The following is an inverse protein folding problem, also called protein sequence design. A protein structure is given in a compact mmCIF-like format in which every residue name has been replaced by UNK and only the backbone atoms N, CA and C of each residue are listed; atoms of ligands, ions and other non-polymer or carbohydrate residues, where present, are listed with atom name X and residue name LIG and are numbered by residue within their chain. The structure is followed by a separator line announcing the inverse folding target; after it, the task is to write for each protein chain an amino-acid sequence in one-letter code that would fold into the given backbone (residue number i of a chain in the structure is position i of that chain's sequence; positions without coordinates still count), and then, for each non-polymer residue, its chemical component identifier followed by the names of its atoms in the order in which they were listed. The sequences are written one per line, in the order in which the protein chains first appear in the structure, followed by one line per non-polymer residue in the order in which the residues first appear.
data_IF_929968126749
#
_entry.id   IF_929968126749
#
_cell.length_a   1.000
_cell.length_b   1.000
_cell.length_c   1.000
_cell.angle_alpha   90.00
_cell.angle_beta   90.00
_cell.angle_gamma   90.00
#
_symmetry.space_group_name_H-M   'P 1'
#
loop_
_entity.id
_entity.type
_entity.pdbx_description
1 polymer ?
#
# COMPACT_ATOMS: atom_id res chain seq x y z
N UNK A 1 16.97 -0.58 3.66
CA UNK A 1 15.82 -0.91 3.81
C UNK A 1 15.59 -2.35 2.16
N UNK A 2 15.49 -3.30 2.14
CA UNK A 2 15.17 -3.25 0.65
C UNK A 2 14.12 -2.78 -0.36
N UNK A 3 14.68 -2.82 -1.41
CA UNK A 3 13.72 -2.36 -2.65
C UNK A 3 12.65 -2.52 -2.68
N UNK A 4 12.05 -4.06 -2.06
CA UNK A 4 10.52 -4.87 -2.58
C UNK A 4 9.77 -4.44 -1.40
N UNK A 5 10.66 -3.49 -0.18
CA UNK A 5 9.57 -3.42 1.15
C UNK A 5 8.32 -1.99 0.43
N UNK A 6 8.76 -1.21 -0.28
CA UNK A 6 8.11 -0.16 -0.62
C UNK A 6 6.85 0.35 -1.22
N UNK A 7 6.83 -2.01 -2.51
CA UNK A 7 5.31 -2.09 -3.01
C UNK A 7 4.92 -2.74 -1.82
N UNK A 8 4.96 -3.24 -0.76
CA UNK A 8 4.65 -4.32 0.12
C UNK A 8 3.99 -2.73 1.23
N UNK A 9 4.66 -1.81 1.24
CA UNK A 9 3.96 -0.59 1.73
C UNK A 9 2.71 -0.05 1.19
N UNK A 10 2.69 0.23 0.07
CA UNK A 10 1.63 0.89 -1.01
C UNK A 10 0.33 0.03 -0.80
N UNK A 11 0.87 -1.43 -0.65
CA UNK A 11 -0.44 -2.10 -0.72
C UNK A 11 -1.00 -2.18 0.42
N UNK A 12 -0.44 -2.56 1.56
CA UNK A 12 -0.52 -2.53 2.79
C UNK A 12 -1.41 -1.38 3.36
N UNK A 13 -1.16 0.40 2.38
CA UNK A 13 -2.21 0.96 2.57
C UNK A 13 -3.22 0.87 1.78
N UNK A 14 -3.55 0.15 0.96
CA UNK A 14 -5.08 -0.29 -0.07
C UNK A 14 -5.89 0.49 0.74
N UNK A 15 -6.50 1.24 0.05
CA UNK A 15 -8.53 1.58 0.66
C UNK A 15 -8.97 0.39 0.98
N UNK A 16 -9.13 -0.93 0.77
CA UNK A 16 -9.76 -2.26 1.27
C UNK A 16 -9.34 -2.46 2.50
N UNK A 17 -7.62 -2.34 2.95
CA UNK A 17 -7.41 -2.61 3.53
C UNK A 17 -7.14 -1.61 4.87
N UNK A 18 -7.11 -0.15 4.52
CA UNK A 18 -7.46 0.71 5.11
C UNK A 18 -8.94 0.39 6.00
N UNK A 19 -9.67 0.17 5.31
CA UNK A 19 -11.38 0.17 5.32
C UNK A 19 -11.69 -0.73 6.61
N UNK A 20 -11.45 -1.90 6.51
CA UNK A 20 -11.43 -3.06 7.46
C UNK A 20 -10.98 -2.59 9.01
N UNK A 21 -9.65 -2.04 8.74
CA UNK A 21 -8.71 -1.48 10.04
C UNK A 21 -10.02 0.23 10.55
N UNK A 22 -10.11 0.62 9.61
CA UNK A 22 -10.37 2.10 10.16
C UNK A 22 -11.86 1.18 10.80
N UNK A 23 -12.84 0.02 10.42
CA UNK A 23 -14.36 -0.30 10.79
C UNK A 23 -13.61 -0.71 12.10
N UNK A 24 -12.81 -1.45 12.64
CA UNK A 24 -12.28 -2.18 13.63
C UNK A 24 -12.40 -1.01 14.65
N UNK A 25 -11.68 0.17 14.50
CA UNK A 25 -11.03 1.27 15.43
C UNK A 25 -12.33 2.21 15.39
N UNK A 26 -13.03 2.02 14.86
CA UNK A 26 -14.67 2.91 14.71
C UNK A 26 -15.30 2.07 15.98
N UNK A 27 -15.74 1.08 15.93
CA UNK A 27 -16.48 0.23 17.15
C UNK A 27 -15.56 0.84 17.97
N UNK A 28 -13.83 0.36 18.35
CA UNK A 28 -13.67 0.58 19.62
C UNK A 28 -14.04 1.98 19.99
N UNK A 29 -13.84 2.91 19.15
CA UNK A 29 -13.91 4.26 19.75
C UNK A 29 -15.65 4.40 20.47
N UNK A 30 -16.71 4.08 18.98
CA UNK A 30 -17.65 4.02 19.81
C UNK A 30 -18.29 3.55 21.17
N UNK A 31 -17.37 2.40 21.61
CA UNK A 31 -17.47 1.74 22.93
C UNK A 31 -16.88 2.40 24.14
N UNK A 32 -15.95 3.36 23.88
CA UNK A 32 -14.93 4.15 25.06
C UNK A 32 -15.87 5.68 24.86
N UNK A 33 -16.40 6.08 23.97
CA UNK A 33 -17.73 6.90 23.78
C UNK A 33 -18.61 7.12 24.01
N UNK A 34 -19.14 5.91 24.57
CA UNK A 34 -20.51 5.22 24.95
C UNK A 34 -21.70 6.27 24.05
N UNK A 35 -21.36 5.98 22.94
CA UNK A 35 -22.15 6.93 21.66
C UNK A 35 -23.17 5.78 20.63
N UNK A 36 -24.23 6.37 20.54
CA UNK A 36 -24.94 5.15 19.54
C UNK A 36 -25.04 5.24 18.42
N UNK A 37 -25.40 4.22 17.61
CA UNK A 37 -24.61 4.02 15.91
C UNK A 37 -25.68 5.18 15.62
N UNK A 38 -25.93 5.75 15.53
CA UNK A 38 -26.34 7.44 14.89
C UNK A 38 -25.85 8.47 15.25
N UNK A 39 -24.52 8.61 15.85
CA UNK A 39 -23.54 9.38 16.33
C UNK A 39 -22.62 9.61 15.14
N UNK A 40 -22.60 10.60 14.14
CA UNK A 40 -21.68 10.59 13.22
C UNK A 40 -19.96 10.74 13.48
N UNK A 41 -19.55 9.59 12.98
CA UNK A 41 -18.15 9.06 13.44
C UNK A 41 -16.98 10.39 13.27
N UNK A 42 -16.87 10.68 12.25
CA UNK A 42 -16.17 12.26 12.08
C UNK A 42 -16.03 12.92 13.23
N UNK A 43 -17.24 13.42 13.70
CA UNK A 43 -17.69 14.57 14.89
C UNK A 43 -16.38 13.87 16.04
N UNK A 44 -16.86 12.87 16.38
CA UNK A 44 -16.55 12.02 17.30
C UNK A 44 -14.86 11.94 17.75
N UNK A 45 -14.35 11.61 16.02
CA UNK A 45 -12.91 11.29 15.75
C UNK A 45 -12.40 13.22 15.74
N UNK A 46 -12.69 13.94 15.45
CA UNK A 46 -12.88 15.01 15.73
C UNK A 46 -12.46 16.10 17.09
N UNK A 47 -13.18 15.57 17.90
CA UNK A 47 -13.66 15.73 19.09
C UNK A 47 -11.99 15.06 20.28
N UNK A 48 -12.14 13.80 19.81
CA UNK A 48 -11.29 13.34 20.05
C UNK A 48 -9.71 13.13 19.91
N UNK A 49 -9.64 14.10 18.20
CA UNK A 49 -8.16 14.06 18.01
C UNK A 49 -7.54 13.13 17.34
N UNK A 50 -8.47 12.39 16.95
CA UNK A 50 -7.91 10.65 16.47
C UNK A 50 -8.36 10.81 14.80
N UNK A 51 -7.10 11.21 13.84
CA UNK A 51 -6.90 11.41 12.60
C UNK A 51 -7.49 10.14 12.15
N UNK A 52 -7.86 10.04 11.08
CA UNK A 52 -8.60 8.76 10.59
C UNK A 52 -7.13 7.73 9.65
N UNK A 53 -7.35 6.44 9.58
CA UNK A 53 -6.60 5.61 9.24
C UNK A 53 -6.50 6.07 7.51
N UNK A 54 -7.26 6.06 6.95
CA UNK A 54 -7.56 6.44 5.39
C UNK A 54 -7.10 7.98 5.45
N UNK A 55 -6.99 9.20 5.87
CA UNK A 55 -6.31 10.12 6.04
C UNK A 55 -4.93 9.81 5.86
N UNK A 56 -4.10 9.27 6.81
CA UNK A 56 -2.45 8.88 7.13
C UNK A 56 -2.02 8.23 6.37
N UNK A 57 -2.69 6.73 5.41
CA UNK A 57 -2.19 5.95 4.76
C UNK A 57 -2.41 6.81 3.32
N UNK A 58 -3.67 7.98 2.64
CA UNK A 58 -3.30 9.01 1.64
C UNK A 58 -2.21 9.87 1.61
N UNK A 59 -2.23 10.17 1.95
CA UNK A 59 -1.03 11.28 3.01
C UNK A 59 0.75 10.15 2.70
N UNK A 60 0.36 9.01 3.09
CA UNK A 60 1.63 8.41 2.71
C UNK A 60 1.56 7.75 1.18
N UNK A 61 1.06 7.18 1.16
CA UNK A 61 0.53 7.01 -0.22
C UNK A 61 0.81 8.05 -1.45
N UNK A 62 0.71 9.25 -1.28
CA UNK A 62 0.81 10.35 -2.11
C UNK A 62 2.31 10.63 -2.05
N UNK A 63 2.92 10.52 -0.47
CA UNK A 63 4.41 10.91 -0.73
C UNK A 63 5.32 9.25 -1.10
N UNK A 64 4.45 8.33 -1.09
CA UNK A 64 5.42 7.42 -2.09
C UNK A 64 5.14 7.36 -3.41
N UNK A 65 4.00 7.86 -3.94
CA UNK A 65 4.01 8.07 -5.42
C UNK A 65 5.18 8.99 -5.94
N UNK A 66 4.98 10.14 -5.14
CA UNK A 66 6.05 11.79 -5.32
C UNK A 66 7.73 11.05 -5.25
N UNK A 67 7.70 10.33 -4.23
CA UNK A 67 8.99 9.40 -4.46
C UNK A 67 9.92 8.51 -4.63
N UNK A 68 8.42 7.41 -5.34
CA UNK A 68 8.88 6.52 -6.16
C UNK A 68 9.64 6.82 -7.51
N UNK A 69 9.53 7.86 -8.75
CA UNK A 69 10.19 8.06 -9.85
C UNK A 69 11.98 8.32 -9.60
N UNK A 70 11.99 8.88 -8.60
CA UNK A 70 12.92 9.24 -7.84
C UNK A 70 14.07 8.41 -7.09
N UNK A 71 13.09 7.21 -6.40
CA UNK A 71 13.95 6.55 -5.97
C UNK A 71 14.66 5.25 -6.91
N UNK A 72 15.77 4.49 -6.67
CA UNK A 72 16.23 4.15 -7.56
C UNK A 72 15.41 2.12 -7.23
N UNK A 73 14.29 2.48 -7.02
CA UNK A 73 13.92 0.97 -7.09
C UNK A 73 13.66 0.09 -8.50
N UNK A 74 13.74 -0.96 -8.98
CA UNK A 74 13.15 -1.75 -9.74
C UNK A 74 12.11 -1.48 -10.19
N UNK A 75 11.16 -0.93 -9.62
CA UNK A 75 9.55 -0.73 -10.42
C UNK A 75 9.92 0.90 -10.74
N UNK A 76 10.55 1.96 -11.26
CA UNK A 76 11.11 2.84 -11.32
C UNK A 76 10.85 2.61 -12.76
N UNK A 77 12.26 1.51 -12.61
CA UNK A 77 12.44 0.99 -13.96
C UNK A 77 11.46 -0.16 -15.14
N UNK A 78 10.58 -0.82 -13.94
CA UNK A 78 9.79 -1.39 -14.48
C UNK A 78 8.08 -0.69 -15.06
N UNK A 79 8.54 0.70 -14.40
CA UNK A 79 6.96 1.65 -15.06
C UNK A 79 7.77 2.55 -16.41
N UNK A 80 8.78 2.69 -15.92
CA UNK A 80 9.94 3.26 -17.23
C UNK A 80 9.86 2.31 -18.88
N UNK A 81 9.69 1.18 -18.55
CA UNK A 81 9.93 0.39 -19.25
C UNK A 81 8.67 -1.00 -18.96
N UNK A 82 7.84 -0.66 -19.12
CA UNK A 82 6.34 -1.41 -18.75
C UNK A 82 6.58 -2.84 -19.74
N UNK A 83 7.15 -4.24 -18.74
CA UNK A 83 6.92 -5.37 -19.87
C UNK A 83 5.38 -5.98 -20.25
N UNK A 84 6.11 -5.08 -21.79
CA UNK A 84 4.70 -5.55 -22.77
C UNK A 84 4.54 -6.77 -23.13
N UNK A 85 4.55 -7.84 -22.20
CA UNK A 85 4.36 -9.40 -22.57
C UNK A 85 2.42 -9.20 -22.23
N UNK A 86 2.04 -9.23 -23.03
CA UNK A 86 -0.07 -9.42 -23.00
C UNK A 86 0.01 -10.59 -22.77
N UNK A 87 0.70 -11.69 -22.01
CA UNK A 87 0.03 -12.69 -21.76
C UNK A 87 1.29 -13.72 -21.09
N UNK A 88 1.77 -13.02 -20.33
CA UNK A 88 2.57 -13.43 -19.24
C UNK A 88 2.40 -13.02 -17.69
N UNK A 89 1.50 -14.21 -17.13
CA UNK A 89 0.92 -14.39 -15.71
C UNK A 89 2.34 -14.11 -14.87
N UNK A 90 2.19 -13.43 -13.96
CA UNK A 90 3.58 -12.85 -13.09
C UNK A 90 4.31 -14.09 -12.89
N UNK A 91 3.63 -15.31 -12.26
CA UNK A 91 4.60 -16.60 -12.09
C UNK A 91 5.57 -16.89 -13.14
N UNK A 92 4.80 -17.17 -14.47
CA UNK A 92 5.82 -17.11 -15.53
C UNK A 92 6.55 -16.46 -16.21
N UNK A 93 6.46 -14.88 -15.92
CA UNK A 93 7.32 -13.65 -16.31
C UNK A 93 8.63 -13.62 -15.25
N UNK A 94 8.27 -14.36 -14.49
CA UNK A 94 9.34 -13.97 -12.80
C UNK A 94 10.61 -15.35 -12.99
N UNK A 95 9.63 -16.70 -13.81
CA UNK A 95 10.45 -17.95 -13.84
C UNK A 95 11.66 -17.29 -15.08
N UNK A 96 10.78 -16.59 -16.19
CA UNK A 96 11.70 -16.24 -17.42
C UNK A 96 12.65 -15.08 -16.94
N UNK A 97 12.54 -13.66 -16.43
CA UNK A 97 13.13 -13.40 -15.81
C UNK A 97 14.49 -13.43 -14.89
N UNK A 98 13.99 -14.86 -14.08
CA UNK A 98 15.41 -15.12 -13.36
C UNK A 98 16.46 -16.27 -14.27
N UNK A 99 15.69 -17.05 -14.55
CA UNK A 99 16.15 -17.94 -15.92
C UNK A 99 17.43 -16.73 -17.11
N UNK A 100 16.84 -15.11 -17.47
CA UNK A 100 17.44 -14.54 -18.20
C UNK A 100 18.70 -14.07 -17.29
N UNK A 101 18.62 -13.87 -16.19
CA UNK A 101 19.53 -12.93 -15.41
C UNK A 101 20.42 -13.91 -14.49
N UNK A 102 19.88 -14.96 -13.70
CA UNK A 102 20.24 -15.68 -12.66
C UNK A 102 20.55 -16.93 -13.20
N UNK A 103 21.15 -16.96 -14.35
CA UNK A 103 21.71 -18.38 -14.88
C UNK A 103 23.22 -17.76 -15.61
N UNK A 104 23.57 -16.73 -15.59
CA UNK A 104 24.77 -15.88 -15.64
C UNK A 104 25.78 -16.08 -14.39
N UNK A 105 25.31 -16.36 -13.69
CA UNK A 105 25.92 -16.04 -12.59
C UNK A 105 27.18 -18.03 -12.04
N UNK A 106 26.86 -19.01 -12.72
CA UNK A 106 27.32 -19.92 -12.49
C UNK A 106 28.35 -20.57 -13.73
N UNK A 107 29.03 -19.91 -13.00
CA UNK A 107 30.56 -20.82 -13.94
C UNK A 107 30.50 -22.43 -13.50
#
# INVERSE_FOLDING_TARGET
MPIGCYVGETIGMSEARCKLIQLEIDKAIRLVANVGKSAAMERIRDELGIASVFMRTSTAREHAYHKLPTSKTCIADLIKAPMKARMATWVTGSARWIKKFCSQDSN
#
